data_IF_485104942211
#
_entry.id   IF_485104942211
#
_cell.length_a   1.000
_cell.length_b   1.000
_cell.length_c   1.000
_cell.angle_alpha   90.00
_cell.angle_beta   90.00
_cell.angle_gamma   90.00
#
_symmetry.space_group_name_H-M   'P 1'
#
loop_
_entity.id
_entity.type
_entity.pdbx_description
1 polymer ?
#
# COMPACT_ATOMS: atom_id res chain seq x y z
N UNK A 1 -10.07 -7.24 0.33
CA UNK A 1 -9.48 -7.46 1.95
C UNK A 1 -8.05 -6.92 1.69
N UNK A 2 -7.55 -5.76 2.69
CA UNK A 2 -6.00 -5.53 2.30
C UNK A 2 -5.28 -6.60 3.29
N UNK A 3 -4.12 -6.68 2.71
CA UNK A 3 -2.91 -7.31 3.69
C UNK A 3 -1.74 -6.92 3.51
N UNK A 4 -1.16 -7.03 4.58
CA UNK A 4 0.31 -7.35 4.71
C UNK A 4 1.29 -8.20 4.74
N UNK A 5 2.07 -8.78 4.01
CA UNK A 5 2.47 -10.32 4.26
C UNK A 5 4.21 -10.07 4.01
N UNK A 6 4.75 -10.62 4.96
CA UNK A 6 6.21 -10.72 5.55
C UNK A 6 7.03 -11.98 5.80
N UNK A 7 7.82 -11.57 4.30
CA UNK A 7 8.52 -12.86 4.21
C UNK A 7 9.72 -12.86 4.53
N UNK A 8 10.99 -13.66 4.98
CA UNK A 8 12.42 -13.59 5.14
C UNK A 8 12.59 -15.19 4.24
N UNK A 9 13.69 -14.90 3.79
CA UNK A 9 14.89 -15.95 2.97
C UNK A 9 14.89 -17.11 3.66
N UNK A 10 14.72 -18.20 3.15
CA UNK A 10 15.18 -19.50 4.02
C UNK A 10 16.95 -19.41 4.27
N UNK A 11 17.89 -18.17 3.97
CA UNK A 11 18.69 -18.13 4.27
C UNK A 11 19.18 -17.03 5.35
N UNK A 12 17.70 -16.18 5.48
CA UNK A 12 18.04 -15.64 6.59
C UNK A 12 18.56 -13.54 5.77
N UNK A 13 18.80 -14.16 4.87
CA UNK A 13 19.54 -12.61 4.05
C UNK A 13 18.81 -11.69 3.49
N UNK A 14 17.80 -12.10 3.24
CA UNK A 14 16.49 -10.65 2.79
C UNK A 14 15.20 -11.32 2.83
N UNK A 15 14.90 -10.18 3.68
CA UNK A 15 13.23 -9.54 3.71
C UNK A 15 12.69 -9.00 2.71
N UNK A 16 11.15 -9.78 2.27
CA UNK A 16 10.34 -8.92 1.47
C UNK A 16 9.49 -8.44 2.39
N UNK A 17 8.45 -7.47 1.40
CA UNK A 17 7.38 -6.77 2.16
C UNK A 17 6.19 -7.01 0.64
N UNK A 18 5.02 -7.34 1.31
CA UNK A 18 4.04 -7.28 0.08
C UNK A 18 2.77 -6.91 0.70
N UNK A 19 2.55 -5.87 0.19
CA UNK A 19 0.84 -4.58 0.74
C UNK A 19 0.43 -4.46 -0.46
N UNK A 20 -0.94 -5.22 -0.10
CA UNK A 20 -2.29 -4.75 -0.75
C UNK A 20 -2.93 -3.87 -0.09
N UNK A 21 -3.15 -2.48 -0.76
CA UNK A 21 -4.27 -1.40 0.32
C UNK A 21 -4.87 -0.81 -0.67
N UNK A 22 -5.28 -1.43 -1.30
CA UNK A 22 -6.75 -1.24 -1.97
C UNK A 22 -7.83 -0.56 -1.76
N UNK A 23 -8.17 -0.96 -0.17
CA UNK A 23 -9.61 -0.53 0.27
C UNK A 23 -9.22 0.46 1.18
N UNK A 24 -8.27 0.96 1.60
CA UNK A 24 -7.50 1.94 2.84
C UNK A 24 -7.38 3.44 2.00
N UNK A 25 -6.81 2.76 0.47
CA UNK A 25 -6.33 3.80 -0.51
C UNK A 25 -7.99 4.15 -1.33
N UNK A 26 -8.94 3.69 -1.17
CA UNK A 26 -10.16 4.27 -1.48
C UNK A 26 -10.86 4.96 -0.65
N UNK A 27 -10.82 4.56 0.58
CA UNK A 27 -11.27 4.99 1.71
C UNK A 27 -10.76 6.58 1.83
N UNK A 28 -9.22 6.27 1.78
CA UNK A 28 -8.52 7.98 1.94
C UNK A 28 -9.46 8.69 0.65
N UNK A 29 -9.21 8.49 -0.08
CA UNK A 29 -9.96 9.62 -1.60
C UNK A 29 -11.10 9.95 -1.36
N UNK A 30 -11.97 8.74 -0.81
CA UNK A 30 -13.76 9.13 -0.51
C UNK A 30 -13.71 10.16 0.18
N UNK A 31 -12.50 9.95 1.49
CA UNK A 31 -13.12 10.58 3.12
C UNK A 31 -12.38 12.45 2.27
N UNK A 32 -11.34 12.38 1.18
CA UNK A 32 -10.27 13.64 1.53
C UNK A 32 -11.05 13.92 0.50
N UNK A 33 -11.95 13.87 -0.67
CA UNK A 33 -12.73 14.51 -2.48
C UNK A 33 -11.25 14.28 -3.15
N UNK A 34 -10.37 13.42 -2.83
CA UNK A 34 -9.13 13.59 -4.16
C UNK A 34 -9.28 13.11 -5.18
N UNK A 35 -9.43 14.08 -6.13
CA UNK A 35 -9.09 13.85 -7.27
C UNK A 35 -8.52 12.86 -8.02
N UNK A 36 -8.94 12.25 -9.08
CA UNK A 36 -8.53 10.92 -9.78
C UNK A 36 -7.16 11.00 -10.25
N UNK A 37 -6.49 12.41 -10.87
CA UNK A 37 -5.51 12.61 -10.92
C UNK A 37 -4.57 12.72 -10.19
N UNK A 38 -4.66 12.48 -8.73
CA UNK A 38 -3.77 12.87 -7.15
C UNK A 38 -3.69 11.22 -6.69
N UNK A 39 -4.89 10.42 -7.08
CA UNK A 39 -4.75 8.97 -6.45
C UNK A 39 -3.72 8.15 -6.49
N UNK A 40 -3.00 8.23 -7.73
CA UNK A 40 -2.04 7.54 -7.89
C UNK A 40 -0.44 7.98 -6.83
N UNK A 41 -0.14 9.31 -6.57
CA UNK A 41 0.32 9.79 -5.73
C UNK A 41 0.07 9.28 -4.44
N UNK A 42 -1.40 9.84 -3.88
CA UNK A 42 -1.96 9.26 -2.23
C UNK A 42 -1.47 7.86 -2.40
N UNK A 43 -1.98 6.78 -3.08
CA UNK A 43 -1.48 5.49 -3.23
C UNK A 43 0.10 4.88 -2.98
N UNK A 44 0.43 5.87 -3.62
CA UNK A 44 2.23 5.51 -3.47
C UNK A 44 2.51 5.97 -2.25
N UNK A 45 2.44 7.11 -1.74
CA UNK A 45 2.95 7.63 -0.10
C UNK A 45 2.24 6.58 0.75
N UNK A 46 1.18 6.13 0.78
CA UNK A 46 0.25 5.23 1.43
C UNK A 46 0.75 3.95 1.67
N UNK A 47 2.09 3.40 0.53
CA UNK A 47 2.56 2.07 0.28
C UNK A 47 3.68 2.26 0.34
N UNK A 48 4.70 3.01 0.21
CA UNK A 48 6.42 3.53 0.08
C UNK A 48 6.57 4.39 1.00
N UNK A 49 6.88 4.63 1.94
CA UNK A 49 8.24 4.97 2.83
C UNK A 49 9.31 3.70 3.20
#
# INVERSE_FOLDING_TARGET
MDKLIKSISKSGSFRAYVLDSTETVRTAQEKHQILSSSNVALGRTLIAN
#
